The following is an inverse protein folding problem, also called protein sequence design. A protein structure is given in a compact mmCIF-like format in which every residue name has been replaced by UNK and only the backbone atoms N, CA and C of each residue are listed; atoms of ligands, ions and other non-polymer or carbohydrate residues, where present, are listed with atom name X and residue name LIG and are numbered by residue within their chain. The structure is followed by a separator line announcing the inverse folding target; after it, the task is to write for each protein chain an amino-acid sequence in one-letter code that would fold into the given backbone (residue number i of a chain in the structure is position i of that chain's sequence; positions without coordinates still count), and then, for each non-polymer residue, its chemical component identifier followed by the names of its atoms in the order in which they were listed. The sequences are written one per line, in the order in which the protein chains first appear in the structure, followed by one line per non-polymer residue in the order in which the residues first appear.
data_IF_861871241577
#
_entry.id   IF_861871241577
#
_cell.length_a   1.000
_cell.length_b   1.000
_cell.length_c   1.000
_cell.angle_alpha   90.00
_cell.angle_beta   90.00
_cell.angle_gamma   90.00
#
_symmetry.space_group_name_H-M   'P 1'
#
loop_
_entity.id
_entity.type
_entity.pdbx_description
1 polymer ?
#
# COMPACT_ATOMS: atom_id res chain seq x y z
N UNK A 1 -29.54 0.06 27.65
CA UNK A 1 -28.67 -0.64 28.55
C UNK A 1 -27.37 -0.44 28.70
N UNK A 2 -26.89 -0.06 29.92
CA UNK A 2 -25.43 -0.14 30.13
C UNK A 2 -24.44 -1.23 30.03
N UNK A 3 -24.45 -1.95 29.16
CA UNK A 3 -23.76 -3.82 29.77
C UNK A 3 -22.69 -3.61 29.63
N UNK A 4 -22.47 -3.81 30.99
CA UNK A 4 -20.65 -4.08 31.59
C UNK A 4 -19.70 -4.59 31.05
N UNK A 5 -18.71 -3.96 30.52
CA UNK A 5 -17.11 -3.96 29.89
C UNK A 5 -16.86 -5.17 30.89
N UNK A 6 -16.94 -6.40 29.99
CA UNK A 6 -15.97 -7.49 31.05
C UNK A 6 -14.59 -7.83 30.21
N UNK A 7 -13.40 -7.78 31.06
CA UNK A 7 -12.47 -8.05 30.38
C UNK A 7 -11.86 -9.37 30.67
N UNK A 8 -11.62 -10.23 29.57
CA UNK A 8 -11.17 -11.39 29.56
C UNK A 8 -9.69 -11.62 29.01
N UNK A 9 -8.97 -12.64 29.57
CA UNK A 9 -7.75 -13.59 29.03
C UNK A 9 -7.66 -14.12 28.06
N UNK A 10 -7.64 -13.75 26.94
CA UNK A 10 -7.74 -14.97 25.35
C UNK A 10 -6.45 -15.25 25.23
N UNK A 11 -6.23 -16.72 24.91
CA UNK A 11 -4.81 -16.94 24.46
C UNK A 11 -4.70 -16.57 22.94
N UNK A 12 -3.21 -15.74 22.97
CA UNK A 12 -3.31 -15.42 21.86
C UNK A 12 -2.93 -15.27 20.22
N UNK A 13 -3.23 -17.01 20.41
CA UNK A 13 -3.40 -17.55 19.25
C UNK A 13 -4.64 -17.57 18.67
N UNK A 14 -5.46 -17.36 19.67
CA UNK A 14 -7.12 -17.59 19.42
C UNK A 14 -7.58 -16.39 18.35
N UNK A 15 -6.78 -15.37 18.62
CA UNK A 15 -6.78 -13.68 17.75
C UNK A 15 -6.30 -13.98 16.73
N UNK A 16 -7.07 -13.57 15.75
CA UNK A 16 -7.19 -13.45 14.26
C UNK A 16 -7.03 -11.57 14.21
N UNK A 17 -5.99 -11.11 12.78
CA UNK A 17 -6.02 -9.66 12.17
C UNK A 17 -7.61 -9.99 11.37
N UNK A 18 -8.17 -8.70 11.38
CA UNK A 18 -9.53 -8.39 10.41
C UNK A 18 -8.56 -8.06 9.14
N UNK A 19 -9.08 -8.37 8.05
CA UNK A 19 -8.08 -8.48 7.12
C UNK A 19 -8.48 -6.96 5.95
N UNK A 20 -8.71 -6.10 7.07
CA UNK A 20 -9.55 -4.51 5.88
C UNK A 20 -9.15 -3.73 7.29
N UNK A 21 -8.20 -3.82 7.95
CA UNK A 21 -7.87 -3.23 9.39
C UNK A 21 -6.89 -1.95 8.66
N UNK A 22 -7.47 -0.59 8.38
CA UNK A 22 -6.33 0.48 7.57
C UNK A 22 -5.02 1.04 8.11
N UNK A 23 -5.04 0.59 9.70
CA UNK A 23 -4.14 1.33 10.75
C UNK A 23 -2.75 0.94 10.34
N UNK A 24 -2.27 1.79 10.17
CA UNK A 24 -0.59 1.60 10.12
C UNK A 24 0.34 1.94 11.45
N UNK A 25 1.38 1.86 11.55
CA UNK A 25 2.66 2.14 12.50
C UNK A 25 3.40 2.27 11.82
N UNK A 26 4.73 3.03 12.20
CA UNK A 26 5.96 3.59 12.17
C UNK A 26 6.80 2.54 12.83
N UNK A 27 7.85 2.51 12.35
CA UNK A 27 8.92 1.42 13.14
C UNK A 27 8.93 2.23 14.52
N UNK A 28 9.75 3.31 14.38
CA UNK A 28 10.06 4.23 15.28
C UNK A 28 8.61 3.77 16.67
N UNK A 29 7.85 3.89 16.16
CA UNK A 29 6.35 3.70 17.25
C UNK A 29 6.12 2.45 17.63
N UNK A 30 6.23 1.37 16.78
CA UNK A 30 6.25 0.38 17.21
C UNK A 30 7.51 -0.36 18.11
N UNK A 31 8.58 0.50 17.65
CA UNK A 31 9.59 0.57 18.94
C UNK A 31 9.34 0.56 19.93
N UNK A 32 9.09 1.70 20.15
CA UNK A 32 8.37 2.52 21.46
C UNK A 32 7.48 1.67 22.27
N UNK A 33 5.96 1.18 22.08
CA UNK A 33 5.09 0.61 21.95
C UNK A 33 5.46 -0.94 22.43
N UNK A 34 6.49 -1.28 22.22
CA UNK A 34 7.05 -2.67 22.31
C UNK A 34 7.90 -2.42 23.59
N UNK A 35 8.70 -1.88 23.75
CA UNK A 35 9.26 -1.40 25.19
C UNK A 35 7.95 -0.58 26.16
N UNK A 36 7.07 -0.22 25.60
CA UNK A 36 6.51 -0.26 26.62
C UNK A 36 5.68 -1.08 27.13
N UNK A 37 5.29 -1.80 26.56
CA UNK A 37 4.20 -2.93 27.04
C UNK A 37 5.72 -4.28 27.47
N UNK A 38 6.69 -4.42 27.43
CA UNK A 38 7.48 -4.76 28.45
C UNK A 38 7.55 -4.68 29.50
N UNK A 39 7.85 -3.05 29.59
CA UNK A 39 7.57 -2.14 31.27
C UNK A 39 6.24 -2.84 31.83
N UNK A 40 5.29 -1.83 31.56
CA UNK A 40 3.68 -1.85 32.22
C UNK A 40 2.78 -3.13 31.74
N UNK A 41 3.10 -3.90 30.48
CA UNK A 41 2.59 -4.86 30.24
C UNK A 41 0.86 -4.53 29.64
N UNK A 42 0.23 -4.94 29.62
CA UNK A 42 -1.20 -3.87 28.68
C UNK A 42 -2.07 -3.72 29.68
N UNK A 43 -1.91 -2.22 29.68
CA UNK A 43 -2.43 -1.32 30.10
C UNK A 43 -3.83 -0.93 29.13
N UNK A 44 -4.25 -1.06 28.13
CA UNK A 44 -5.53 -1.08 27.58
C UNK A 44 -5.84 -2.25 26.45
N UNK A 45 -7.17 -2.73 26.66
CA UNK A 45 -7.11 -4.33 26.48
C UNK A 45 -7.68 -4.56 24.98
N UNK A 46 -7.58 -5.85 24.10
CA UNK A 46 -7.84 -5.22 22.43
C UNK A 46 -9.18 -5.58 22.41
N UNK A 47 -9.73 -4.86 21.91
CA UNK A 47 -11.31 -5.66 21.51
C UNK A 47 -11.31 -6.22 20.51
N UNK A 48 -12.38 -7.26 20.39
CA UNK A 48 -12.09 -8.69 19.40
C UNK A 48 -13.99 -8.94 19.81
N UNK A 49 -14.44 -9.62 18.35
CA UNK A 49 -15.60 -10.42 18.05
C UNK A 49 -15.33 -11.73 18.27
N UNK A 50 -16.33 -12.88 18.56
CA UNK A 50 -16.31 -13.87 18.34
C UNK A 50 -16.38 -14.35 16.43
N UNK A 51 -15.47 -15.13 16.17
CA UNK A 51 -15.82 -15.75 14.72
C UNK A 51 -15.05 -16.90 14.13
N UNK A 52 -16.29 -18.33 14.19
CA UNK A 52 -16.18 -19.56 14.32
C UNK A 52 -15.25 -19.37 15.75
N UNK A 53 -14.01 -20.47 15.91
CA UNK A 53 -13.73 -20.72 16.74
C UNK A 53 -12.18 -19.87 17.18
N UNK A 54 -12.36 -18.80 16.39
CA UNK A 54 -11.57 -17.64 16.71
C UNK A 54 -12.28 -16.65 17.43
N UNK A 55 -11.10 -15.75 17.48
CA UNK A 55 -11.38 -13.74 18.07
C UNK A 55 -11.11 -12.78 16.70
N UNK A 56 -11.50 -12.68 15.87
CA UNK A 56 -11.00 -11.61 14.78
C UNK A 56 -10.85 -9.94 15.71
N UNK A 57 -10.08 -9.52 15.57
CA UNK A 57 -9.43 -8.46 16.08
C UNK A 57 -10.35 -7.19 15.45
N UNK A 58 -10.70 -6.22 16.41
CA UNK A 58 -11.39 -5.26 15.90
C UNK A 58 -10.56 -3.84 16.54
N UNK A 59 -9.74 -3.52 17.37
CA UNK A 59 -8.96 -2.83 17.61
C UNK A 59 -7.68 -2.94 18.71
N UNK A 60 -6.68 -2.66 18.27
CA UNK A 60 -5.38 -3.16 19.54
C UNK A 60 -4.34 -4.09 18.21
N UNK A 61 -4.55 -3.83 16.96
CA UNK A 61 -3.87 -5.01 16.27
C UNK A 61 -2.12 -4.92 16.67
N UNK A 62 -1.91 -3.95 16.84
CA UNK A 62 -0.38 -3.68 16.73
C UNK A 62 0.71 -4.08 18.09
N UNK A 63 -0.85 -3.69 19.40
CA UNK A 63 -0.46 -4.47 21.03
C UNK A 63 -0.61 -6.14 20.82
N UNK A 64 -1.55 -6.79 20.06
CA UNK A 64 -1.61 -8.38 19.76
C UNK A 64 -0.40 -8.90 19.11
N UNK A 65 0.29 -7.96 17.94
CA UNK A 65 1.38 -8.34 17.42
C UNK A 65 2.53 -8.27 18.02
N UNK A 66 2.78 -6.93 18.74
CA UNK A 66 4.14 -7.32 19.81
C UNK A 66 3.36 -8.17 21.06
N UNK A 67 2.26 -8.12 20.99
CA UNK A 67 2.42 -9.25 22.43
C UNK A 67 2.69 -10.94 21.89
N UNK A 68 2.50 -11.30 20.34
CA UNK A 68 3.52 -12.35 19.67
C UNK A 68 4.72 -12.37 19.97
N UNK A 69 5.23 -11.45 19.69
CA UNK A 69 7.06 -10.87 19.49
C UNK A 69 7.54 -11.52 21.06
N UNK A 70 6.55 -10.67 21.74
CA UNK A 70 7.19 -10.85 23.55
C UNK A 70 6.75 -12.49 24.24
N UNK A 71 6.50 -13.26 23.03
CA UNK A 71 5.86 -14.51 23.93
C UNK A 71 4.93 -14.65 24.63
N UNK A 72 3.67 -13.49 25.28
CA UNK A 72 2.54 -13.00 25.72
C UNK A 72 1.80 -15.26 25.35
N UNK A 73 1.27 -15.46 26.45
CA UNK A 73 0.67 -16.42 26.30
C UNK A 73 -1.10 -16.79 25.98
N UNK A 74 -1.62 -15.06 26.57
CA UNK A 74 -2.98 -14.56 26.67
C UNK A 74 -2.73 -13.00 27.07
N UNK A 75 -3.59 -12.35 26.80
CA UNK A 75 -3.60 -11.07 26.39
C UNK A 75 -5.21 -10.69 27.11
N UNK A 76 -5.46 -9.41 27.39
CA UNK A 76 -6.54 -8.96 27.90
C UNK A 76 -7.35 -8.29 26.54
N UNK A 77 -8.66 -8.98 26.63
CA UNK A 77 -9.49 -8.33 25.30
C UNK A 77 -10.84 -8.07 26.14
N UNK A 78 -11.73 -7.07 25.96
CA UNK A 78 -12.83 -7.18 25.55
C UNK A 78 -13.62 -7.71 23.97
N UNK A 79 -14.71 -8.58 24.68
CA UNK A 79 -15.26 -9.11 23.37
C UNK A 79 -17.03 -8.59 23.34
N UNK A 80 -16.35 -8.05 21.96
CA UNK A 80 -18.41 -7.63 21.25
C UNK A 80 -18.51 -8.46 20.55
N UNK A 81 -20.11 -8.46 20.77
CA UNK A 81 -20.90 -9.34 20.20
C UNK A 81 -21.30 -8.29 18.81
N UNK A 82 -20.63 -8.54 17.69
CA UNK A 82 -20.94 -7.68 16.47
C UNK A 82 -21.13 -8.40 15.12
N UNK A 83 -22.00 -8.03 14.23
CA UNK A 83 -22.21 -8.32 12.73
C UNK A 83 -21.03 -7.78 12.18
N UNK A 84 -20.99 -7.89 10.43
CA UNK A 84 -19.84 -7.53 10.28
C UNK A 84 -19.72 -6.25 9.82
N UNK A 85 -20.87 -5.87 9.71
CA UNK A 85 -21.32 -4.60 9.03
C UNK A 85 -20.79 -3.51 10.67
N UNK A 86 -21.38 -3.75 12.05
CA UNK A 86 -20.86 -2.98 13.12
C UNK A 86 -19.35 -2.70 13.48
N UNK A 87 -19.20 -4.03 13.32
CA UNK A 87 -17.81 -4.45 13.64
C UNK A 87 -16.56 -3.59 12.78
N UNK A 88 -16.99 -3.19 11.79
CA UNK A 88 -15.87 -2.08 10.48
C UNK A 88 -16.50 -1.15 10.59
N UNK A 89 -17.78 -0.68 11.54
CA UNK A 89 -18.15 0.97 11.89
C UNK A 89 -17.25 1.06 13.10
N UNK A 90 -16.99 -0.10 14.12
CA UNK A 90 -16.35 0.00 15.00
C UNK A 90 -14.69 -0.27 15.51
N UNK A 91 -14.10 -0.65 14.15
CA UNK A 91 -12.82 -0.52 13.92
C UNK A 91 -12.69 0.54 13.61
N UNK A 92 -13.34 1.32 12.70
CA UNK A 92 -13.40 2.61 12.19
C UNK A 92 -13.16 3.78 13.12
N UNK A 93 -14.19 3.93 14.22
CA UNK A 93 -13.66 4.62 15.29
C UNK A 93 -12.51 4.79 16.39
N UNK A 94 -12.22 3.32 16.63
CA UNK A 94 -11.36 3.24 17.31
C UNK A 94 -10.63 3.50 16.93
N UNK A 95 -9.91 3.53 15.75
CA UNK A 95 -8.71 4.04 14.91
C UNK A 95 -8.62 5.06 14.42
N UNK A 96 -9.70 5.83 14.30
CA UNK A 96 -9.69 7.55 14.39
C UNK A 96 -9.70 8.51 15.77
N UNK A 97 -10.09 7.52 16.48
CA UNK A 97 -9.96 7.99 18.00
C UNK A 97 -8.82 8.10 18.41
N UNK A 98 -7.18 7.31 17.97
CA UNK A 98 -6.14 7.42 18.44
C UNK A 98 -5.04 7.43 17.26
N UNK A 99 -5.38 7.76 16.25
CA UNK A 99 -4.26 8.05 14.73
C UNK A 99 -4.97 8.25 13.33
N UNK A 100 -4.05 8.42 12.43
CA UNK A 100 -4.89 8.70 10.86
C UNK A 100 -4.67 7.26 10.15
N UNK A 101 -5.86 7.04 9.61
CA UNK A 101 -5.71 5.74 8.66
C UNK A 101 -4.93 6.15 7.37
N UNK A 102 -4.45 4.99 6.97
CA UNK A 102 -4.20 5.43 5.67
C UNK A 102 -5.51 5.24 4.44
N UNK A 103 -5.38 6.91 3.54
CA UNK A 103 -6.52 7.27 2.90
C UNK A 103 -7.17 5.41 2.25
N UNK A 104 -6.43 5.45 1.36
CA UNK A 104 -6.70 4.18 0.32
C UNK A 104 -7.02 2.96 1.15
N UNK A 105 -6.93 2.45 2.24
CA UNK A 105 -7.59 1.29 2.75
C UNK A 105 -8.95 2.03 3.46
N UNK A 106 -8.94 3.15 3.96
CA UNK A 106 -10.25 3.65 4.39
C UNK A 106 -11.30 3.87 3.26
N UNK A 107 -10.82 4.42 2.36
CA UNK A 107 -11.41 4.53 0.93
C UNK A 107 -12.23 3.43 0.59
N UNK A 108 -11.76 2.09 0.35
CA UNK A 108 -12.14 0.36 0.28
C UNK A 108 -13.08 0.51 1.26
N UNK A 109 -12.76 0.31 3.08
CA UNK A 109 -13.83 0.45 3.60
C UNK A 109 -14.98 1.16 3.55
N UNK A 110 -15.05 2.20 3.08
CA UNK A 110 -16.02 3.77 3.08
C UNK A 110 -17.05 2.59 1.94
N UNK A 111 -16.77 2.17 0.93
CA UNK A 111 -16.92 2.00 -0.77
C UNK A 111 -17.44 0.25 0.10
N UNK A 112 -16.98 -0.44 0.82
CA UNK A 112 -17.63 -1.66 1.59
C UNK A 112 -19.02 -1.17 2.28
N UNK A 113 -18.73 -0.73 2.79
CA UNK A 113 -19.80 -0.23 4.24
C UNK A 113 -20.99 0.81 3.47
N UNK A 114 -20.56 1.39 2.00
CA UNK A 114 -21.92 2.14 1.30
C UNK A 114 -22.96 1.01 0.49
N UNK A 115 -22.38 -0.27 0.17
CA UNK A 115 -23.01 -1.13 -0.22
C UNK A 115 -24.27 -1.53 0.45
N UNK A 116 -24.30 -1.17 1.87
CA UNK A 116 -24.91 -1.85 2.96
C UNK A 116 -25.96 -0.46 3.69
N UNK A 117 -25.48 0.99 3.51
CA UNK A 117 -26.04 2.07 3.95
C UNK A 117 -25.72 2.94 3.09
N UNK A 118 -26.37 3.86 3.04
CA UNK A 118 -26.54 5.92 2.75
C UNK A 118 -25.27 6.33 3.36
N UNK A 119 -24.49 7.31 2.79
CA UNK A 119 -23.80 8.31 3.14
C UNK A 119 -24.01 9.12 4.53
N UNK A 120 -25.49 9.40 4.62
CA UNK A 120 -25.92 9.50 5.30
C UNK A 120 -26.21 9.33 6.69
N UNK A 121 -26.73 7.59 6.42
CA UNK A 121 -26.51 6.94 7.79
C UNK A 121 -24.67 6.78 8.19
N UNK A 122 -23.60 6.55 7.27
CA UNK A 122 -22.17 6.30 7.77
C UNK A 122 -22.12 7.78 8.48
N UNK A 123 -22.25 8.95 8.17
CA UNK A 123 -22.09 10.34 8.85
C UNK A 123 -22.83 10.45 10.43
N UNK A 124 -23.73 9.34 10.22
CA UNK A 124 -23.98 9.52 11.82
C UNK A 124 -23.08 8.42 12.71
N UNK A 125 -22.44 7.79 11.85
CA UNK A 125 -21.70 6.76 12.66
C UNK A 125 -20.32 6.38 12.67
N UNK A 126 -19.70 7.41 11.80
CA UNK A 126 -18.55 7.18 11.58
C UNK A 126 -17.97 8.85 11.82
N UNK A 127 -16.30 9.19 12.50
CA UNK A 127 -16.39 10.49 12.74
C UNK A 127 -15.98 11.23 11.11
N UNK A 128 -16.72 11.27 10.07
CA UNK A 128 -16.27 11.83 9.03
C UNK A 128 -17.95 12.60 8.87
N UNK A 129 -17.41 13.54 8.13
CA UNK A 129 -18.80 13.93 7.08
C UNK A 129 -19.07 13.84 6.01
N UNK A 130 -20.42 14.18 5.17
CA UNK A 130 -20.54 13.59 3.60
C UNK A 130 -19.59 13.56 2.88
N UNK A 131 -19.05 14.84 3.06
CA UNK A 131 -18.45 15.16 1.81
C UNK A 131 -16.82 14.72 2.33
N UNK A 132 -16.04 14.21 3.50
CA UNK A 132 -15.04 13.47 3.66
C UNK A 132 -15.23 12.48 2.76
N UNK A 133 -16.08 11.65 3.36
CA UNK A 133 -16.92 9.93 3.16
C UNK A 133 -16.94 10.12 1.07
N UNK A 134 -17.45 10.90 1.10
CA UNK A 134 -17.43 11.27 -0.61
C UNK A 134 -15.97 11.44 -1.68
N UNK A 135 -15.38 12.56 -0.99
CA UNK A 135 -14.04 12.32 -0.97
C UNK A 135 -13.21 11.03 -1.01
N UNK A 136 -13.73 9.88 0.03
CA UNK A 136 -12.62 8.89 0.16
C UNK A 136 -13.05 8.26 -0.95
N UNK A 137 -14.15 7.92 -1.28
CA UNK A 137 -14.90 6.91 -2.57
C UNK A 137 -14.03 7.46 -3.69
N UNK A 138 -13.91 9.13 -3.95
CA UNK A 138 -13.10 9.44 -5.28
C UNK A 138 -11.94 8.70 -5.24
N UNK A 139 -11.22 8.76 -4.52
CA UNK A 139 -10.19 7.71 -4.59
C UNK A 139 -9.99 6.77 -5.20
N UNK A 140 -11.03 5.73 -5.05
CA UNK A 140 -11.00 4.33 -5.78
C UNK A 140 -11.76 4.51 -7.46
N UNK A 141 -12.08 5.48 -7.80
CA UNK A 141 -12.43 5.88 -9.01
C UNK A 141 -10.61 6.13 -9.74
N UNK A 142 -10.64 4.97 -10.92
CA UNK A 142 -9.61 5.42 -12.08
C UNK A 142 -9.76 6.33 -12.77
N UNK A 143 -9.77 7.50 -12.82
CA UNK A 143 -9.53 8.52 -13.88
C UNK A 143 -10.00 7.77 -15.42
N UNK A 144 -11.34 8.99 -16.01
CA UNK A 144 -10.84 7.91 -17.24
C UNK A 144 -10.01 8.54 -18.31
N UNK A 145 -9.88 7.11 -18.91
CA UNK A 145 -8.37 7.61 -19.50
C UNK A 145 -7.43 7.46 -19.15
N UNK A 146 -7.41 6.78 -17.67
CA UNK A 146 -6.13 6.43 -17.10
C UNK A 146 -4.79 5.64 -17.91
N UNK A 147 -6.21 4.43 -18.19
CA UNK A 147 -5.79 3.29 -18.33
C UNK A 147 -4.95 3.54 -20.34
N UNK A 148 -5.63 4.09 -20.78
CA UNK A 148 -4.99 4.83 -22.45
C UNK A 148 -3.84 5.29 -21.84
N UNK A 149 -3.75 6.47 -21.09
CA UNK A 149 -2.53 7.29 -20.53
C UNK A 149 -1.21 6.46 -20.58
N UNK A 150 -1.45 5.12 -18.92
CA UNK A 150 -0.38 4.12 -18.63
C UNK A 150 0.13 3.72 -19.89
N UNK A 151 -1.21 3.07 -21.01
CA UNK A 151 -0.43 2.38 -21.79
C UNK A 151 0.29 3.16 -22.69
N UNK A 152 0.02 4.39 -23.45
CA UNK A 152 0.85 5.20 -23.92
C UNK A 152 1.93 5.04 -23.42
N UNK A 153 2.58 5.76 -22.27
CA UNK A 153 3.19 5.50 -21.46
C UNK A 153 4.52 4.53 -21.35
N UNK A 154 4.02 3.85 -21.51
CA UNK A 154 4.14 1.84 -21.10
C UNK A 154 5.10 1.97 -22.56
N UNK A 155 4.37 1.63 -23.67
CA UNK A 155 4.94 1.73 -25.25
C UNK A 155 5.82 2.92 -25.97
N UNK A 156 6.24 4.01 -24.98
CA UNK A 156 6.88 5.45 -25.03
C UNK A 156 8.14 4.92 -24.52
N UNK A 157 7.86 4.20 -23.68
CA UNK A 157 9.14 3.78 -22.42
C UNK A 157 10.05 2.22 -23.06
N UNK A 158 9.11 1.34 -23.43
CA UNK A 158 9.15 0.53 -24.14
C UNK A 158 10.23 1.21 -25.76
N UNK A 159 9.88 2.09 -26.30
CA UNK A 159 10.50 2.55 -27.90
C UNK A 159 11.97 3.12 -27.08
N UNK A 160 11.77 3.71 -26.22
CA UNK A 160 12.93 4.25 -25.46
C UNK A 160 14.00 3.52 -25.24
N UNK A 161 13.68 2.22 -24.47
CA UNK A 161 14.61 0.80 -24.45
C UNK A 161 16.19 0.91 -25.30
N UNK A 162 17.07 1.05 -24.68
CA UNK A 162 18.47 0.54 -25.03
C UNK A 162 18.23 -0.74 -25.78
N UNK A 163 18.23 -1.32 -27.22
CA UNK A 163 18.57 -2.38 -27.33
C UNK A 163 20.13 -2.90 -27.93
N UNK A 164 20.43 -4.02 -27.52
CA UNK A 164 21.53 -4.80 -27.66
C UNK A 164 21.49 -5.12 -29.11
N UNK A 165 22.32 -4.66 -30.13
CA UNK A 165 22.41 -5.32 -31.88
C UNK A 165 24.06 -6.02 -31.63
N UNK A 166 24.23 -6.69 -32.23
CA UNK A 166 25.51 -8.14 -32.07
C UNK A 166 25.19 -7.95 -33.36
N UNK A 167 26.68 -7.47 -34.02
CA UNK A 167 26.74 -8.60 -35.31
C UNK A 167 28.04 -8.84 -35.83
N UNK A 168 27.97 -9.60 -36.35
CA UNK A 168 29.27 -10.37 -36.79
C UNK A 168 30.10 -9.49 -38.26
N UNK A 169 30.93 -8.92 -38.24
CA UNK A 169 31.57 -8.31 -39.30
C UNK A 169 32.79 -8.81 -39.98
N UNK A 170 33.19 -8.74 -41.18
CA UNK A 170 34.53 -9.53 -41.74
C UNK A 170 35.49 -8.16 -41.95
N UNK A 171 35.07 -6.79 -41.73
CA UNK A 171 36.10 -6.05 -41.19
C UNK A 171 35.76 -5.45 -39.88
N UNK A 172 36.10 -5.56 -39.47
CA UNK A 172 36.37 -4.97 -37.43
C UNK A 172 37.04 -3.74 -37.57
N UNK A 173 38.51 -3.61 -38.57
CA UNK A 173 38.73 -1.86 -38.71
C UNK A 173 38.34 -1.38 -38.98
N UNK A 174 37.63 -1.26 -40.04
CA UNK A 174 36.79 0.09 -40.72
C UNK A 174 35.57 0.15 -39.81
N UNK A 175 34.96 -0.84 -39.38
CA UNK A 175 33.71 -0.42 -38.46
C UNK A 175 34.12 0.20 -37.04
N UNK A 176 34.81 -0.10 -36.25
CA UNK A 176 36.33 0.65 -35.02
C UNK A 176 36.74 2.06 -35.67
N UNK A 177 37.12 2.26 -36.51
CA UNK A 177 37.73 3.21 -37.28
C UNK A 177 36.00 4.27 -37.58
N UNK A 178 35.26 4.12 -38.22
CA UNK A 178 34.10 4.62 -38.67
C UNK A 178 33.20 5.31 -36.81
N UNK A 179 33.19 4.19 -36.35
CA UNK A 179 32.62 4.32 -34.53
C UNK A 179 33.86 5.75 -34.03
N UNK A 180 35.12 5.65 -34.17
CA UNK A 180 35.96 6.29 -33.84
C UNK A 180 35.64 7.59 -34.05
N UNK A 181 35.62 7.71 -34.99
CA UNK A 181 35.58 8.99 -36.37
C UNK A 181 34.20 10.11 -35.73
N UNK A 182 32.99 8.83 -35.82
CA UNK A 182 31.46 9.53 -35.22
C UNK A 182 31.91 10.01 -33.78
N UNK A 183 32.56 8.90 -32.89
CA UNK A 183 32.32 9.72 -31.56
C UNK A 183 32.98 10.75 -31.32
N UNK A 184 33.60 11.16 -31.75
CA UNK A 184 35.02 11.76 -31.73
C UNK A 184 34.18 13.63 -32.41
N UNK A 185 33.33 13.23 -32.98
CA UNK A 185 31.94 14.64 -33.66
C UNK A 185 30.93 15.09 -32.68
N UNK A 186 31.15 14.10 -31.50
CA UNK A 186 29.88 13.88 -30.49
C UNK A 186 30.51 15.05 -29.44
N UNK A 187 29.81 16.25 -29.07
CA UNK A 187 30.30 16.86 -27.93
C UNK A 187 29.90 17.07 -26.60
N UNK A 188 29.11 15.84 -26.41
CA UNK A 188 28.49 15.43 -25.29
C UNK A 188 27.84 14.06 -24.81
N UNK A 189 29.17 13.65 -23.89
CA UNK A 189 29.30 12.67 -23.32
C UNK A 189 29.02 10.93 -24.50
N UNK A 190 30.30 11.55 -25.64
CA UNK A 190 30.37 9.97 -26.36
C UNK A 190 30.44 8.86 -26.13
N UNK A 191 29.50 7.90 -26.75
CA UNK A 191 29.46 6.52 -26.68
C UNK A 191 29.12 6.06 -27.95
N UNK A 192 29.70 4.79 -27.90
CA UNK A 192 29.92 4.19 -29.01
C UNK A 192 28.43 3.61 -29.97
N UNK A 193 27.14 3.90 -29.14
CA UNK A 193 25.38 3.68 -29.32
C UNK A 193 24.91 4.54 -30.27
N UNK A 194 25.47 5.76 -30.00
CA UNK A 194 25.48 7.16 -30.17
C UNK A 194 25.86 7.13 -31.49
N UNK A 195 27.17 7.13 -31.18
CA UNK A 195 28.21 6.86 -32.99
C UNK A 195 27.56 6.38 -33.45
N UNK A 196 27.22 4.93 -33.47
CA UNK A 196 26.61 3.81 -34.75
C UNK A 196 25.63 4.59 -35.24
N UNK A 197 24.60 5.16 -34.19
CA UNK A 197 23.30 5.80 -34.51
C UNK A 197 23.48 7.03 -35.52
N UNK A 198 24.39 7.58 -35.52
CA UNK A 198 24.62 9.04 -35.85
C UNK A 198 25.44 8.54 -37.79
N UNK A 199 26.27 7.38 -37.46
CA UNK A 199 26.65 7.07 -38.93
C UNK A 199 25.60 6.35 -39.60
N UNK A 200 24.17 5.43 -39.05
CA UNK A 200 23.07 4.93 -40.08
C UNK A 200 22.45 5.93 -39.97
N UNK A 201 21.88 7.24 -39.59
CA UNK A 201 21.44 7.80 -39.86
C UNK A 201 22.19 9.15 -41.08
N UNK A 202 23.11 9.37 -41.53
CA UNK A 202 24.23 9.90 -42.27
C UNK A 202 23.53 8.97 -43.42
N UNK A 203 24.12 7.83 -43.36
CA UNK A 203 24.28 6.80 -44.55
C UNK A 203 22.28 7.05 -45.20
N UNK A 204 21.58 6.66 -43.99
CA UNK A 204 20.31 6.91 -44.74
C UNK A 204 19.80 7.98 -45.41
N UNK A 205 20.05 9.65 -44.74
CA UNK A 205 20.24 10.65 -45.95
C UNK A 205 20.42 11.09 -46.93
N UNK A 206 21.96 10.19 -46.75
CA UNK A 206 22.68 10.26 -48.59
C UNK A 206 21.73 9.25 -49.30
N UNK A 207 21.51 8.38 -49.01
CA UNK A 207 20.64 7.88 -49.90
C UNK A 207 19.25 7.44 -50.13
N UNK A 208 18.50 8.58 -50.02
CA UNK A 208 17.34 9.00 -49.82
C UNK A 208 16.99 9.81 -51.58
#
# INVERSE_FOLDING_TARGET
MNKAIQITDIPTEKLTPNPWNPNRMSPEMRHKLKEYIKREGFVEPIVVRPKGEKYEILGGFHRWSIAGELEFKSVPCVVVDLDDRRAKILSVNLNEMKGQSLPDLLANLVHDLSREATLEDLETQLPYSIDELKDSLELLKIPDGLEAFLADEVARQEKLRPQILSFVVDDAEVVEAAVKAAMAKQENSPTRGRALLDICRHYLSENK
#
